data_IF_968235901454
#
_entry.id   IF_968235901454
#
_cell.length_a   1.000
_cell.length_b   1.000
_cell.length_c   1.000
_cell.angle_alpha   90.00
_cell.angle_beta   90.00
_cell.angle_gamma   90.00
#
_symmetry.space_group_name_H-M   'P 1'
#
loop_
_entity.id
_entity.type
_entity.pdbx_description
1 polymer ?
#
# COMPACT_ATOMS: atom_id res chain seq x y z
N UNK A 1 1.83 -0.55 -14.96
CA UNK A 1 0.86 0.86 -15.69
C UNK A 1 1.62 1.90 -14.55
N UNK A 2 1.28 3.14 -15.12
CA UNK A 2 1.85 4.32 -14.69
C UNK A 2 1.36 4.35 -13.63
N UNK A 3 0.53 4.31 -13.15
CA UNK A 3 -0.02 4.57 -11.34
C UNK A 3 0.52 3.22 -10.60
N UNK A 4 1.07 2.15 -11.27
CA UNK A 4 1.70 1.29 -10.59
C UNK A 4 3.40 1.44 -9.68
N UNK A 5 3.61 2.06 -10.67
CA UNK A 5 5.32 2.94 -10.93
C UNK A 5 4.90 3.87 -9.89
N UNK A 6 3.87 4.65 -9.85
CA UNK A 6 4.30 6.14 -9.19
C UNK A 6 3.72 5.33 -7.26
N UNK A 7 2.80 4.38 -7.14
CA UNK A 7 2.94 3.68 -5.72
C UNK A 7 4.08 3.06 -5.29
N UNK A 8 4.74 2.62 -6.04
CA UNK A 8 5.68 1.94 -5.92
C UNK A 8 7.18 2.83 -5.09
N UNK A 9 7.28 3.94 -6.41
CA UNK A 9 8.32 5.47 -5.89
C UNK A 9 7.74 6.18 -4.75
N UNK A 10 6.62 6.40 -4.39
CA UNK A 10 6.13 7.01 -3.06
C UNK A 10 5.83 5.92 -1.33
N UNK A 11 5.56 4.50 -1.64
CA UNK A 11 5.92 3.54 -1.34
C UNK A 11 7.35 3.38 -0.19
N UNK A 12 8.71 3.28 -1.63
CA UNK A 12 9.75 3.28 -1.66
C UNK A 12 10.89 4.65 -0.99
N UNK A 13 10.24 5.61 -1.11
CA UNK A 13 10.46 7.04 -0.68
C UNK A 13 10.22 7.37 0.58
N UNK A 14 8.55 6.80 0.97
CA UNK A 14 7.97 7.10 2.71
C UNK A 14 8.67 5.78 3.66
N UNK A 15 8.99 4.72 2.83
CA UNK A 15 9.79 3.61 4.12
C UNK A 15 10.65 4.49 4.25
N UNK A 16 11.94 4.28 3.18
CA UNK A 16 13.38 5.03 3.44
C UNK A 16 13.31 6.47 4.41
N UNK A 17 12.18 7.32 4.15
CA UNK A 17 12.36 8.21 5.38
C UNK A 17 11.91 8.04 6.27
N UNK A 18 11.15 6.60 6.89
CA UNK A 18 10.78 6.23 8.14
C UNK A 18 9.64 6.64 9.03
N UNK A 19 8.67 6.53 7.76
CA UNK A 19 7.53 7.33 7.83
C UNK A 19 6.76 6.70 9.05
N UNK A 20 5.61 6.86 9.60
CA UNK A 20 4.36 6.04 9.79
C UNK A 20 3.99 4.90 9.28
N UNK A 21 3.52 3.79 9.68
CA UNK A 21 2.86 2.79 9.28
C UNK A 21 1.47 3.31 8.74
N UNK A 22 0.71 4.88 9.45
CA UNK A 22 -0.36 5.35 8.80
C UNK A 22 -0.38 6.48 7.79
N UNK A 23 0.95 6.91 7.50
CA UNK A 23 0.98 7.44 5.97
C UNK A 23 1.15 6.46 4.82
N UNK A 24 1.76 5.29 5.45
CA UNK A 24 1.94 4.36 4.06
C UNK A 24 0.27 3.80 3.40
N UNK A 25 -0.44 3.57 4.78
CA UNK A 25 -1.74 3.46 4.79
C UNK A 25 -3.13 4.47 3.61
N UNK A 26 -2.70 5.80 4.52
CA UNK A 26 -3.19 6.77 3.67
C UNK A 26 -2.93 6.49 2.38
N UNK A 27 -1.74 6.51 1.45
CA UNK A 27 -1.20 6.30 0.39
C UNK A 27 -1.98 5.68 -0.25
N UNK A 28 -2.13 4.50 0.51
CA UNK A 28 -2.80 3.26 -0.30
C UNK A 28 -4.06 3.22 -0.68
N UNK A 29 -4.67 4.05 0.40
CA UNK A 29 -6.20 4.62 0.18
C UNK A 29 -5.98 5.72 -0.94
N UNK A 30 -5.66 6.42 -0.98
CA UNK A 30 -5.41 7.83 -2.06
C UNK A 30 -5.25 7.15 -3.77
N UNK A 31 -4.48 6.32 -3.77
CA UNK A 31 -4.50 5.34 -4.90
C UNK A 31 -5.70 4.33 -5.04
N UNK A 32 -6.49 3.73 -4.02
CA UNK A 32 -7.47 3.14 -4.37
C UNK A 32 -8.68 4.08 -4.95
N UNK A 33 -8.71 5.32 -4.27
CA UNK A 33 -9.59 6.37 -4.94
C UNK A 33 -9.28 7.20 -5.82
N UNK A 34 -8.03 7.35 -6.07
CA UNK A 34 -7.62 6.88 -8.40
C UNK A 34 -8.14 5.91 -9.09
N UNK A 35 -8.67 4.71 -8.44
CA UNK A 35 -9.00 4.05 -9.18
C UNK A 35 -8.41 2.53 -9.46
N UNK A 36 -6.86 2.32 -8.79
CA UNK A 36 -6.21 1.40 -8.58
C UNK A 36 -6.61 -0.07 -8.21
N UNK A 37 -6.88 -1.21 -8.15
CA UNK A 37 -7.39 -2.32 -8.46
C UNK A 37 -6.59 -3.30 -6.95
N UNK A 38 -7.34 -3.63 -6.15
CA UNK A 38 -6.63 -4.45 -5.20
C UNK A 38 -5.04 -5.45 -5.94
N UNK A 39 -5.69 -6.28 -6.94
CA UNK A 39 -4.68 -6.96 -7.54
C UNK A 39 -3.82 -5.75 -7.78
N UNK A 40 -3.44 -5.12 -8.63
CA UNK A 40 -2.50 -4.30 -9.02
C UNK A 40 -1.30 -3.36 -7.17
N UNK A 41 -2.47 -3.03 -6.39
CA UNK A 41 -1.80 -2.61 -5.23
C UNK A 41 -0.61 -3.67 -4.47
N UNK A 42 -1.72 -5.05 -4.62
CA UNK A 42 -0.72 -6.30 -4.32
C UNK A 42 0.23 -6.74 -4.60
N UNK A 43 0.43 -6.72 -6.22
CA UNK A 43 1.34 -6.98 -6.87
C UNK A 43 2.63 -5.90 -7.01
N UNK A 44 2.25 -4.49 -6.65
CA UNK A 44 3.22 -3.71 -6.20
C UNK A 44 3.89 -3.31 -5.13
N UNK A 45 2.72 -3.56 -4.10
CA UNK A 45 3.49 -4.38 -2.54
C UNK A 45 4.11 -5.62 -2.53
N UNK A 46 4.07 -6.97 -3.11
CA UNK A 46 4.82 -7.97 -3.22
C UNK A 46 5.95 -7.46 -3.80
N UNK A 47 6.19 -7.03 -5.15
CA UNK A 47 7.51 -6.14 -5.54
C UNK A 47 8.52 -5.13 -4.73
N UNK A 48 8.11 -4.44 -4.07
CA UNK A 48 8.57 -4.16 -2.82
C UNK A 48 8.97 -4.71 -1.18
N UNK A 49 8.78 -5.93 -1.20
CA UNK A 49 9.30 -6.61 -0.41
C UNK A 49 10.98 -6.82 0.22
N UNK A 50 11.45 -6.33 1.24
CA UNK A 50 12.85 -6.46 1.03
C UNK A 50 12.72 -6.96 2.48
N UNK A 51 13.95 -7.68 3.33
CA UNK A 51 14.54 -8.11 4.45
C UNK A 51 14.66 -6.92 5.55
N UNK A 52 14.35 -5.80 5.30
CA UNK A 52 14.38 -4.53 5.82
C UNK A 52 13.06 -3.92 5.93
N UNK A 53 11.98 -4.42 5.27
CA UNK A 53 10.72 -3.61 5.65
C UNK A 53 9.74 -4.66 5.25
N UNK A 54 9.95 -5.90 5.04
CA UNK A 54 9.45 -7.15 5.19
C UNK A 54 8.02 -6.93 5.72
N UNK A 55 8.19 -7.09 7.42
CA UNK A 55 7.15 -6.52 8.35
C UNK A 55 5.83 -5.39 8.03
N UNK A 56 6.73 -4.67 7.66
CA UNK A 56 5.86 -3.39 7.08
C UNK A 56 4.99 -3.34 5.61
N UNK A 57 5.50 -4.19 5.23
CA UNK A 57 4.54 -4.55 3.82
C UNK A 57 3.58 -5.84 3.89
N UNK A 58 3.99 -6.81 4.92
CA UNK A 58 2.97 -7.61 5.38
C UNK A 58 1.45 -6.74 5.99
N UNK A 59 2.19 -5.69 6.84
CA UNK A 59 0.96 -4.71 7.90
C UNK A 59 -0.19 -4.18 6.48
N UNK A 60 0.98 -3.90 5.24
CA UNK A 60 0.12 -3.22 4.11
C UNK A 60 -0.42 -4.29 3.00
N UNK A 61 0.10 -5.33 2.94
CA UNK A 61 -0.60 -6.18 2.42
C UNK A 61 -2.24 -6.49 3.29
N UNK A 62 -1.79 -6.98 4.55
CA UNK A 62 -3.03 -7.18 5.50
C UNK A 62 -4.41 -5.68 5.04
N UNK A 63 -3.46 -4.50 5.11
CA UNK A 63 -4.21 -3.86 4.93
C UNK A 63 -5.34 -4.13 3.30
N UNK A 64 -4.23 -3.77 2.27
CA UNK A 64 -5.01 -3.70 1.41
C UNK A 64 -5.68 -5.43 0.91
N UNK A 65 -5.57 -6.61 1.75
CA UNK A 65 -6.40 -7.35 1.86
C UNK A 65 -7.71 -7.28 1.87
N UNK A 66 -7.80 -6.42 3.20
CA UNK A 66 -9.01 -5.58 3.71
C UNK A 66 -9.47 -4.49 2.38
N UNK A 67 -8.81 -4.43 1.59
CA UNK A 67 -8.77 -3.46 0.47
C UNK A 67 -9.11 -1.62 1.00
N UNK A 68 -8.22 -1.24 2.09
CA UNK A 68 -8.08 -0.08 2.51
C UNK A 68 -9.47 0.31 3.33
N UNK A 69 -9.90 -0.35 4.18
CA UNK A 69 -11.34 -0.20 5.03
C UNK A 69 -11.29 0.75 6.00
N UNK A 70 -12.16 1.72 5.57
CA UNK A 70 -12.82 2.79 6.84
C UNK A 70 -13.54 2.80 7.65
N UNK A 71 -13.75 1.20 8.16
CA UNK A 71 -14.80 0.78 8.80
C UNK A 71 -16.31 0.60 7.94
N UNK A 72 -16.43 -0.61 8.12
CA UNK A 72 -17.52 -1.74 6.87
C UNK A 72 -17.01 -1.87 5.92
N UNK A 73 -17.44 -2.72 5.16
CA UNK A 73 -18.91 -3.31 4.68
C UNK A 73 -19.06 -4.35 5.77
N UNK A 74 -20.43 -3.90 6.07
CA UNK A 74 -21.64 -4.38 7.05
C UNK A 74 -23.08 -3.72 6.35
N UNK A 75 -23.03 -4.07 5.72
CA UNK A 75 -24.70 -3.93 5.10
C UNK A 75 -25.50 -5.11 4.96
#
# INVERSE_FOLDING_TARGET
MLIEQELMNALTEKIQSNKNLLELRELLVLFRDKGMTKESMRDALNSLISDENEDTIWDLLDFVEGFCNPDLDLY
#
